data_IF_468822145313
#
_entry.id   IF_468822145313
#
_cell.length_a   1.000
_cell.length_b   1.000
_cell.length_c   1.000
_cell.angle_alpha   90.00
_cell.angle_beta   90.00
_cell.angle_gamma   90.00
#
_symmetry.space_group_name_H-M   'P 1'
#
loop_
_entity.id
_entity.type
_entity.pdbx_description
1 polymer ?
#
# COMPACT_ATOMS: atom_id res chain seq x y z
N UNK A 1 -29.78 44.27 4.93
CA UNK A 1 -29.88 42.73 4.35
C UNK A 1 -29.33 42.50 6.28
N UNK A 2 -30.58 41.30 6.07
CA UNK A 2 -30.89 41.51 8.26
C UNK A 2 -29.88 40.59 8.53
N UNK A 3 -29.49 40.97 9.74
CA UNK A 3 -28.13 40.39 10.81
C UNK A 3 -28.31 38.87 10.92
N UNK A 4 -29.94 38.60 11.14
CA UNK A 4 -29.75 37.49 11.35
C UNK A 4 -29.55 36.17 10.02
N UNK A 5 -29.68 36.60 9.13
CA UNK A 5 -29.37 35.78 7.72
C UNK A 5 -27.75 35.65 7.82
N UNK A 6 -27.28 36.97 7.74
CA UNK A 6 -25.85 36.83 7.86
C UNK A 6 -24.99 35.51 9.04
N UNK A 7 -25.95 35.52 10.23
CA UNK A 7 -25.28 34.71 11.32
C UNK A 7 -25.67 33.41 11.18
N UNK A 8 -27.07 33.08 10.13
CA UNK A 8 -27.20 31.55 9.68
C UNK A 8 -26.44 31.46 8.77
N UNK A 9 -26.19 32.33 7.82
CA UNK A 9 -24.58 31.68 6.90
C UNK A 9 -23.47 31.44 7.48
N UNK A 10 -23.26 31.85 8.20
CA UNK A 10 -21.79 32.17 9.21
C UNK A 10 -22.11 30.88 10.11
N UNK A 11 -22.98 30.42 10.64
CA UNK A 11 -22.90 28.99 11.53
C UNK A 11 -23.26 27.71 10.33
N UNK A 12 -23.85 27.85 9.28
CA UNK A 12 -23.94 26.81 8.75
C UNK A 12 -22.61 26.59 7.40
N UNK A 13 -21.49 27.50 7.18
CA UNK A 13 -20.35 27.57 7.33
C UNK A 13 -19.53 27.15 7.89
N UNK A 14 -19.46 27.52 9.53
CA UNK A 14 -18.34 27.13 10.36
C UNK A 14 -19.09 25.44 10.79
N UNK A 15 -20.54 24.56 10.56
CA UNK A 15 -20.61 23.49 10.56
C UNK A 15 -20.05 22.97 9.04
N UNK A 16 -19.96 23.26 8.18
CA UNK A 16 -18.99 22.57 6.96
C UNK A 16 -17.94 22.22 7.21
N UNK A 17 -17.16 23.16 8.49
CA UNK A 17 -15.71 22.99 7.86
C UNK A 17 -15.35 22.22 9.25
N UNK A 18 -16.40 21.65 10.16
CA UNK A 18 -16.12 20.75 11.32
C UNK A 18 -16.51 19.56 11.06
N UNK A 19 -17.30 19.17 9.70
CA UNK A 19 -17.57 17.58 9.50
C UNK A 19 -16.69 16.85 8.66
N UNK A 20 -15.14 16.89 8.97
CA UNK A 20 -14.42 15.83 8.26
C UNK A 20 -13.05 15.27 8.89
N UNK A 21 -12.91 15.64 10.58
CA UNK A 21 -11.96 14.75 11.18
C UNK A 21 -12.85 13.11 11.07
N UNK A 22 -12.67 12.25 10.40
CA UNK A 22 -12.61 10.74 10.22
C UNK A 22 -12.11 10.18 11.59
N UNK A 23 -12.29 9.93 12.68
CA UNK A 23 -12.14 9.23 13.68
C UNK A 23 -10.60 8.63 13.53
N UNK A 24 -10.07 7.57 12.67
CA UNK A 24 -8.82 7.38 12.25
C UNK A 24 -8.18 8.08 11.60
N UNK A 25 -8.56 9.55 11.66
CA UNK A 25 -7.42 10.34 10.76
C UNK A 25 -6.96 9.90 9.22
N UNK A 26 -8.16 8.80 8.78
CA UNK A 26 -7.84 8.45 7.45
C UNK A 26 -8.90 8.89 6.58
N UNK A 27 -8.22 9.59 5.78
CA UNK A 27 -10.10 9.84 4.53
C UNK A 27 -10.59 8.96 3.56
N UNK A 28 -11.77 8.68 4.32
CA UNK A 28 -12.38 7.74 3.16
C UNK A 28 -12.65 7.88 2.06
N UNK A 29 -12.11 7.56 1.08
CA UNK A 29 -11.55 7.28 -0.07
C UNK A 29 -12.15 6.28 -1.29
N UNK A 30 -12.47 6.48 -2.50
CA UNK A 30 -13.21 5.63 -2.94
C UNK A 30 -11.46 4.39 -3.73
N UNK A 31 -10.62 4.52 -3.64
CA UNK A 31 -9.59 4.17 -4.17
C UNK A 31 -8.79 3.57 -2.59
N UNK A 32 -8.52 2.22 -2.49
CA UNK A 32 -8.08 1.64 -1.51
C UNK A 32 -6.55 2.08 -1.45
N UNK A 33 -6.19 2.39 -0.20
CA UNK A 33 -5.02 2.64 -0.11
C UNK A 33 -3.91 1.30 -0.20
N UNK A 34 -3.63 0.59 -1.43
CA UNK A 34 -2.55 -0.68 -1.67
C UNK A 34 -2.55 -0.36 -3.25
N UNK A 35 -1.41 -1.01 -3.56
CA UNK A 35 -0.95 -1.51 -4.50
C UNK A 35 -1.48 -2.86 -5.41
N UNK A 36 -3.23 -3.03 -6.21
CA UNK A 36 -3.63 -3.68 -6.28
C UNK A 36 -2.96 -4.80 -7.49
N UNK A 37 -3.35 -5.54 -7.82
CA UNK A 37 -2.89 -6.31 -8.90
C UNK A 37 -3.54 -8.23 -8.94
N UNK A 38 -3.80 -8.54 -9.70
CA UNK A 38 -4.84 -9.89 -10.29
C UNK A 38 -6.04 -9.01 -10.88
N UNK A 39 -6.65 -10.29 -10.61
CA UNK A 39 -8.35 -10.27 -10.75
C UNK A 39 -9.16 -8.71 -9.91
N UNK A 40 -9.38 -7.83 -9.90
CA UNK A 40 -9.84 -6.83 -9.06
C UNK A 40 -11.10 -6.97 -8.64
N UNK A 41 -11.97 -7.82 -9.81
CA UNK A 41 -13.30 -8.22 -9.53
C UNK A 41 -13.72 -9.98 -8.91
N UNK A 42 -12.69 -10.40 -8.69
CA UNK A 42 -12.70 -11.39 -7.29
C UNK A 42 -12.71 -11.35 -5.79
N UNK A 43 -14.01 -12.03 -5.84
CA UNK A 43 -14.60 -12.26 -4.65
C UNK A 43 -13.52 -12.40 -3.14
N UNK A 44 -12.67 -13.56 -4.19
CA UNK A 44 -11.20 -13.70 -3.12
C UNK A 44 -10.57 -12.66 -3.01
N UNK A 45 -9.74 -12.17 -1.82
CA UNK A 45 -8.58 -11.03 -1.44
C UNK A 45 -7.85 -11.09 -1.16
N UNK A 46 -6.94 -11.19 -1.41
CA UNK A 46 -5.38 -11.72 -0.60
C UNK A 46 -4.48 -10.31 -0.13
N UNK A 47 -4.29 -10.06 0.81
CA UNK A 47 -3.10 -9.02 1.60
C UNK A 47 -2.01 -9.47 1.40
N UNK A 48 -0.76 -8.83 0.73
CA UNK A 48 0.19 -8.79 1.45
C UNK A 48 0.90 -7.86 1.97
N UNK A 49 1.05 -8.06 3.67
CA UNK A 49 1.62 -6.83 4.40
C UNK A 49 3.36 -6.36 4.07
N UNK A 50 3.98 -5.55 3.56
CA UNK A 50 5.52 -6.01 3.43
C UNK A 50 6.56 -4.71 3.87
N UNK A 51 7.07 -4.82 4.11
CA UNK A 51 8.62 -3.54 4.37
C UNK A 51 9.55 -4.02 3.27
N UNK A 52 9.98 -2.82 2.41
CA UNK A 52 11.02 -2.92 1.54
C UNK A 52 12.29 -3.29 1.83
N UNK A 53 12.55 -3.18 3.16
CA UNK A 53 13.68 -2.89 4.06
C UNK A 53 13.96 -4.32 4.92
N UNK A 54 12.10 -5.22 5.06
CA UNK A 54 12.51 -6.19 5.94
C UNK A 54 12.93 -7.37 5.20
N UNK A 55 14.11 -8.12 5.76
CA UNK A 55 15.24 -9.48 5.23
C UNK A 55 13.98 -10.49 5.15
N UNK A 56 13.08 -10.82 6.36
CA UNK A 56 12.09 -11.84 6.10
C UNK A 56 10.78 -11.51 4.81
N UNK A 57 10.53 -10.78 4.21
CA UNK A 57 10.06 -9.41 3.04
C UNK A 57 10.86 -9.91 1.81
N UNK A 58 11.90 -9.92 2.04
CA UNK A 58 12.55 -10.33 0.98
C UNK A 58 12.65 -11.97 0.53
N UNK A 59 12.87 -12.69 1.49
CA UNK A 59 13.14 -14.15 1.61
C UNK A 59 11.52 -14.66 0.90
N UNK A 60 10.75 -13.94 1.67
CA UNK A 60 8.81 -14.75 0.88
C UNK A 60 8.69 -14.30 -0.21
N UNK A 61 9.68 -12.91 -0.73
CA UNK A 61 9.16 -12.36 -2.38
C UNK A 61 9.14 -13.07 -3.46
N UNK A 62 9.74 -14.01 -3.40
CA UNK A 62 9.99 -15.22 -4.78
C UNK A 62 8.55 -16.07 -4.95
N UNK A 63 8.59 -16.65 -3.19
CA UNK A 63 7.23 -17.25 -3.07
C UNK A 63 5.77 -16.55 -3.61
N UNK A 64 5.39 -15.39 -3.02
CA UNK A 64 4.44 -14.52 -2.85
C UNK A 64 4.43 -14.39 -4.68
N UNK A 65 5.70 -14.26 -5.42
CA UNK A 65 5.62 -13.35 -6.89
C UNK A 65 5.07 -14.74 -7.84
N UNK A 66 5.26 -15.99 -7.26
CA UNK A 66 5.24 -17.60 -7.99
C UNK A 66 3.27 -17.59 -7.64
N UNK A 67 3.24 -17.04 -6.38
CA UNK A 67 1.85 -16.82 -6.07
C UNK A 67 0.52 -16.35 -6.86
N UNK A 68 1.23 -15.05 -6.79
CA UNK A 68 0.52 -14.22 -7.67
C UNK A 68 0.46 -14.74 -9.28
N UNK A 69 1.59 -14.87 -9.73
CA UNK A 69 1.77 -15.62 -10.93
C UNK A 69 0.41 -16.68 -11.32
N UNK A 70 0.09 -17.36 -10.28
CA UNK A 70 -0.75 -18.49 -10.85
C UNK A 70 -2.21 -18.25 -10.55
N UNK A 71 -2.38 -17.50 -9.69
CA UNK A 71 -3.74 -16.70 -8.87
C UNK A 71 -4.41 -15.80 -9.66
N UNK A 72 -3.14 -14.63 -10.45
CA UNK A 72 -3.76 -12.95 -10.99
C UNK A 72 -5.04 -12.72 -11.47
N UNK A 73 -5.49 -14.14 -12.28
CA UNK A 73 -7.07 -14.45 -12.77
C UNK A 73 -8.29 -14.65 -12.03
N UNK A 74 -7.40 -15.24 -10.95
CA UNK A 74 -8.49 -15.74 -10.19
C UNK A 74 -8.80 -14.96 -8.64
N UNK A 75 -7.75 -14.23 -8.68
CA UNK A 75 -7.42 -13.72 -6.81
C UNK A 75 -7.75 -12.18 -7.05
N UNK A 76 -8.34 -11.17 -6.21
CA UNK A 76 -7.58 -10.02 -6.26
C UNK A 76 -6.61 -9.68 -5.30
N UNK A 77 -5.30 -9.24 -5.88
CA UNK A 77 -4.08 -9.32 -4.61
C UNK A 77 -4.17 -7.56 -4.42
N UNK A 78 -3.62 -7.25 -2.91
CA UNK A 78 -3.11 -6.05 -2.42
C UNK A 78 -2.46 -6.08 -1.88
N UNK A 79 -0.81 -5.20 -2.45
CA UNK A 79 0.42 -4.95 -1.60
C UNK A 79 0.03 -3.46 -0.61
N UNK A 80 0.12 -3.77 0.67
CA UNK A 80 0.42 -2.95 1.56
C UNK A 80 1.66 -2.65 2.27
N UNK A 81 1.97 -1.78 2.20
CA UNK A 81 3.41 -0.95 2.66
C UNK A 81 3.42 -0.74 4.11
N UNK A 82 3.75 -1.36 4.73
CA UNK A 82 4.39 -1.05 6.35
C UNK A 82 5.65 -1.10 6.94
N UNK A 83 6.16 0.15 6.87
CA UNK A 83 7.71 0.61 7.02
C UNK A 83 7.64 0.23 8.69
N UNK A 84 8.90 -0.74 9.20
CA UNK A 84 8.54 -0.97 10.50
C UNK A 84 9.38 0.29 10.83
N UNK A 85 9.42 0.71 12.18
CA UNK A 85 9.83 1.48 12.92
C UNK A 85 11.74 1.49 12.82
N UNK A 86 12.14 0.27 13.32
CA UNK A 86 13.30 0.06 13.38
C UNK A 86 14.09 -0.25 12.08
N UNK A 87 13.50 -0.18 11.03
CA UNK A 87 13.84 -0.10 9.47
C UNK A 87 14.10 1.87 9.34
N UNK A 88 15.23 2.21 9.12
CA UNK A 88 15.44 3.63 9.24
C UNK A 88 14.94 4.19 7.87
N UNK A 89 15.06 3.63 6.90
CA UNK A 89 14.56 3.56 5.73
C UNK A 89 13.36 2.94 5.04
N UNK A 90 12.89 2.66 5.61
CA UNK A 90 11.50 2.07 5.46
C UNK A 90 10.67 2.68 4.45
N UNK A 91 10.64 4.15 5.24
CA UNK A 91 9.59 5.17 4.49
C UNK A 91 9.85 5.97 3.76
N UNK A 92 11.09 5.72 3.20
CA UNK A 92 11.71 6.73 2.20
C UNK A 92 11.27 5.26 1.17
N UNK A 93 11.77 4.25 1.18
CA UNK A 93 11.34 3.12 0.33
C UNK A 93 9.51 2.94 0.02
N UNK A 94 9.00 2.99 0.67
CA UNK A 94 7.50 2.94 0.81
C UNK A 94 6.91 4.33 0.04
N UNK A 95 7.84 5.79 0.53
CA UNK A 95 7.47 6.65 -0.35
C UNK A 95 7.56 7.34 -1.92
N UNK A 96 8.79 6.34 -1.82
CA UNK A 96 9.17 6.15 -3.52
C UNK A 96 8.37 4.83 -4.32
N UNK A 97 7.95 3.24 -3.93
CA UNK A 97 6.91 2.88 -4.14
C UNK A 97 5.91 3.67 -5.15
N UNK A 98 5.16 4.85 -3.66
CA UNK A 98 3.68 5.64 -3.77
C UNK A 98 4.48 6.63 -5.23
N UNK A 99 5.37 7.33 -4.99
CA UNK A 99 5.62 7.90 -6.16
C UNK A 99 6.02 7.13 -7.40
N UNK A 100 6.77 6.22 -7.77
CA UNK A 100 6.55 5.39 -8.89
C UNK A 100 5.06 5.09 -9.38
N UNK A 101 4.36 4.81 -8.04
CA UNK A 101 2.48 4.51 -8.41
C UNK A 101 2.00 5.70 -9.04
N UNK A 102 2.08 7.11 -8.47
CA UNK A 102 1.20 8.26 -9.19
C UNK A 102 1.61 8.52 -9.91
N UNK A 103 3.01 8.37 -10.73
CA UNK A 103 3.19 9.05 -12.07
C UNK A 103 2.99 7.49 -12.86
N UNK A 104 3.56 6.57 -12.62
CA UNK A 104 3.55 5.44 -13.63
C UNK A 104 2.57 4.50 -13.27
N UNK A 105 1.80 4.16 -12.27
CA UNK A 105 0.66 3.22 -11.88
C UNK A 105 0.84 1.49 -11.32
N UNK A 106 -0.09 0.81 -10.88
CA UNK A 106 -0.01 -0.62 -10.60
C UNK A 106 1.54 -0.75 -10.97
N UNK A 107 1.66 -0.84 -12.03
CA UNK A 107 2.64 -2.08 -12.71
C UNK A 107 4.51 -1.44 -12.32
N UNK A 108 4.07 -0.27 -12.68
CA UNK A 108 5.49 0.16 -12.48
C UNK A 108 6.16 0.11 -10.65
N UNK A 109 4.94 0.33 -9.71
CA UNK A 109 5.48 0.39 -8.49
C UNK A 109 5.32 -1.39 -8.42
N UNK A 110 5.09 -2.13 -8.48
CA UNK A 110 5.20 -3.61 -8.40
C UNK A 110 6.95 -3.84 -9.10
N UNK A 111 7.35 -3.42 -10.50
CA UNK A 111 8.21 -3.87 -10.81
C UNK A 111 9.63 -2.74 -10.32
N UNK A 112 9.37 -1.86 -9.72
CA UNK A 112 10.27 -0.19 -8.38
C UNK A 112 10.37 -1.90 -7.05
N UNK A 113 9.05 -2.46 -6.72
CA UNK A 113 9.05 -3.27 -5.76
C UNK A 113 9.96 -4.31 -5.61
N UNK A 114 10.14 -5.07 -7.00
CA UNK A 114 11.02 -6.11 -7.09
C UNK A 114 12.18 -5.96 -7.07
N UNK A 115 12.98 -4.75 -7.47
CA UNK A 115 14.02 -3.89 -7.90
C UNK A 115 14.78 -3.48 -6.79
N UNK A 116 13.64 -3.05 -5.94
CA UNK A 116 13.99 -2.18 -4.24
C UNK A 116 14.63 -3.51 -3.43
N UNK A 117 13.65 -4.96 -3.63
CA UNK A 117 14.17 -5.84 -2.63
C UNK A 117 14.85 -6.98 -3.21
N UNK A 118 15.31 -6.72 -4.70
CA UNK A 118 16.82 -7.37 -4.80
C UNK A 118 17.98 -6.78 -4.68
N UNK A 119 17.77 -5.34 -4.37
CA UNK A 119 18.79 -4.47 -4.46
C UNK A 119 19.02 -4.48 -2.61
N UNK A 120 18.12 -5.04 -2.09
CA UNK A 120 17.52 -4.36 -0.50
C UNK A 120 18.77 -3.67 0.68
N UNK A 121 20.00 -4.72 0.17
CA UNK A 121 21.06 -4.69 0.82
C UNK A 121 22.17 -3.33 1.09
N UNK A 122 21.50 -2.54 -0.29
CA UNK A 122 21.78 -0.94 -0.34
C UNK A 122 21.61 0.07 0.49
N UNK A 123 20.19 -0.68 1.22
CA UNK A 123 18.96 0.59 1.84
C UNK A 123 18.84 -0.26 3.39
N UNK A 124 19.83 -1.10 4.23
CA UNK A 124 20.01 -1.58 5.37
C UNK A 124 20.35 -0.58 6.14
N UNK A 125 20.12 -0.60 6.98
CA UNK A 125 20.66 0.19 8.36
C UNK A 125 22.01 0.33 8.74
N UNK A 126 22.70 -0.36 8.34
CA UNK A 126 24.17 -0.56 8.41
C UNK A 126 24.96 0.05 7.05
N UNK A 127 24.19 -0.04 5.97
CA UNK A 127 24.65 0.19 4.82
C UNK A 127 24.57 1.99 4.67
N UNK A 128 23.35 2.00 5.46
CA UNK A 128 23.25 3.92 5.28
C UNK A 128 23.21 4.70 6.89
N UNK A 129 24.20 4.22 7.37
CA UNK A 129 23.97 4.62 8.48
C UNK A 129 24.91 5.98 9.02
N UNK A 130 25.63 6.32 7.49
CA UNK A 130 26.64 7.43 7.52
C UNK A 130 26.09 8.64 6.72
N UNK A 131 24.45 8.24 6.31
CA UNK A 131 24.05 8.66 4.57
C UNK A 131 22.99 9.98 5.40
N UNK A 132 22.99 11.39 5.10
CA UNK A 132 21.91 11.88 5.33
C UNK A 132 20.91 11.18 4.59
N UNK A 133 18.95 12.17 4.69
CA UNK A 133 18.39 11.91 4.44
C UNK A 133 17.98 11.79 3.30
N UNK A 134 18.88 12.94 2.48
CA UNK A 134 18.78 13.55 0.76
C UNK A 134 19.82 12.60 0.01
N UNK A 135 20.77 11.99 0.81
CA UNK A 135 22.10 10.93 0.04
C UNK A 135 21.06 9.71 0.21
N UNK A 136 19.87 8.96 0.87
CA UNK A 136 19.75 7.96 1.04
C UNK A 136 18.08 8.04 -0.09
N UNK A 137 17.59 9.40 -0.48
CA UNK A 137 16.57 9.52 -1.12
C UNK A 137 17.36 9.45 -3.12
N UNK A 138 18.80 10.13 -2.88
CA UNK A 138 19.57 9.92 -4.30
C UNK A 138 19.92 8.32 -4.47
N UNK A 139 20.51 7.90 -3.43
CA UNK A 139 20.43 6.63 -3.67
C UNK A 139 19.06 5.46 -4.03
N UNK A 140 18.27 5.55 -3.57
CA UNK A 140 16.92 4.70 -3.97
C UNK A 140 16.53 5.81 -5.29
N UNK A 141 16.62 6.78 -5.49
CA UNK A 141 16.57 7.26 -7.28
C UNK A 141 17.05 6.37 -8.33
N UNK A 142 18.34 5.67 -7.85
CA UNK A 142 19.48 4.98 -8.81
C UNK A 142 18.37 3.48 -8.72
N UNK A 143 17.50 3.25 -8.30
CA UNK A 143 16.44 1.91 -8.89
C UNK A 143 15.14 2.36 -9.10
N UNK A 144 14.70 3.31 -8.48
CA UNK A 144 13.51 3.74 -8.98
C UNK A 144 13.04 4.29 -10.58
N UNK A 145 14.32 4.93 -10.74
CA UNK A 145 14.43 5.58 -12.27
C UNK A 145 14.58 4.87 -13.06
N UNK A 146 14.99 3.40 -12.54
CA UNK A 146 15.29 1.78 -13.69
C UNK A 146 14.22 1.65 -14.81
N UNK A 147 13.08 1.87 -14.34
CA UNK A 147 11.66 2.12 -15.30
C UNK A 147 11.60 3.55 -15.91
N UNK A 148 10.79 3.58 -16.18
CA UNK A 148 9.62 4.73 -17.31
C UNK A 148 9.43 5.90 -15.95
N UNK A 149 10.26 5.89 -14.86
CA UNK A 149 9.80 7.35 -14.39
C UNK A 149 11.19 8.33 -14.16
N UNK A 150 10.97 9.55 -14.51
CA UNK A 150 12.05 10.32 -14.95
C UNK A 150 12.61 10.91 -13.20
N UNK A 151 14.02 11.30 -13.59
CA UNK A 151 14.71 11.92 -12.28
C UNK A 151 13.71 13.07 -12.04
N UNK A 152 12.93 13.91 -12.71
CA UNK A 152 12.37 15.15 -11.96
C UNK A 152 10.96 14.79 -11.76
N UNK A 153 10.68 13.64 -12.17
CA UNK A 153 9.28 12.99 -11.67
C UNK A 153 9.60 12.68 -10.13
N UNK A 154 10.52 11.55 -10.02
CA UNK A 154 11.00 10.93 -8.79
C UNK A 154 11.34 11.79 -7.85
N UNK A 155 12.28 13.02 -8.08
CA UNK A 155 12.17 14.21 -7.17
C UNK A 155 11.60 14.74 -6.55
N UNK A 156 10.29 15.03 -7.76
CA UNK A 156 8.96 15.75 -7.77
C UNK A 156 8.41 14.83 -6.25
N UNK A 157 8.04 13.97 -6.54
CA UNK A 157 7.11 12.60 -5.68
C UNK A 157 7.77 12.54 -4.43
N UNK A 158 9.50 12.85 -4.33
CA UNK A 158 9.99 12.69 -3.18
C UNK A 158 9.93 14.24 -2.01
N UNK A 159 9.92 15.51 -2.65
CA UNK A 159 9.80 16.72 -1.98
C UNK A 159 8.58 16.84 -1.58
N UNK A 160 8.20 16.95 -0.36
CA UNK A 160 6.72 17.60 0.50
C UNK A 160 6.44 18.19 0.24
N UNK A 161 7.37 19.43 -0.18
CA UNK A 161 7.27 20.77 -0.75
C UNK A 161 6.63 21.15 -1.69
N UNK A 162 6.27 19.99 -3.17
CA UNK A 162 5.17 19.90 -3.66
C UNK A 162 4.21 19.64 -3.97
N UNK A 163 2.83 19.72 -4.80
CA UNK A 163 1.24 19.40 -4.57
C UNK A 163 1.61 17.81 -4.49
N UNK A 164 2.75 17.60 -5.70
CA UNK A 164 2.71 15.73 -5.85
C UNK A 164 2.80 14.76 -4.84
N UNK A 165 4.03 15.65 -4.33
CA UNK A 165 4.79 15.04 -3.41
C UNK A 165 4.38 15.33 -1.88
N UNK A 166 3.24 16.20 -1.82
CA UNK A 166 2.52 16.67 -0.93
C UNK A 166 1.86 14.97 -0.55
N UNK A 167 1.15 14.85 -1.39
CA UNK A 167 -0.30 13.84 -2.08
C UNK A 167 0.32 12.36 -1.54
N UNK A 168 1.41 12.06 -2.77
CA UNK A 168 1.85 10.91 -2.30
C UNK A 168 3.00 10.56 -0.72
N UNK A 169 3.07 11.45 -0.15
CA UNK A 169 3.38 11.29 1.37
C UNK A 169 2.19 11.75 2.25
N UNK A 170 1.06 12.25 1.88
CA UNK A 170 -0.07 11.56 2.57
C UNK A 170 -0.63 10.25 2.28
N UNK A 171 -0.77 10.03 1.25
CA UNK A 171 -0.74 8.56 0.84
C UNK A 171 0.12 7.44 1.47
N UNK A 172 0.95 7.66 1.29
CA UNK A 172 1.97 6.48 2.08
C UNK A 172 1.64 6.88 3.89
N UNK A 173 1.42 8.04 4.42
CA UNK A 173 1.30 7.91 5.61
C UNK A 173 -0.13 7.09 5.84
N UNK A 174 -1.19 7.50 4.93
CA UNK A 174 -3.03 6.75 4.96
C UNK A 174 -2.66 5.04 4.96
N UNK A 175 -1.63 4.42 4.18
CA UNK A 175 -1.19 3.34 4.06
C UNK A 175 -0.63 3.13 5.10
N UNK A 176 0.03 3.36 5.95
CA UNK A 176 0.82 2.89 6.99
C UNK A 176 -0.01 3.16 8.53
N UNK A 177 -0.92 4.24 8.43
CA UNK A 177 -2.59 4.29 9.31
C UNK A 177 -3.10 3.57 8.86
N UNK A 178 -3.56 2.53 7.76
CA UNK A 178 -4.40 1.55 7.40
C UNK A 178 -3.95 0.38 8.31
N UNK A 179 -2.72 0.05 7.84
CA UNK A 179 -2.33 -1.23 8.63
C UNK A 179 -2.06 -1.20 9.79
N UNK A 180 -1.73 -0.36 10.88
CA UNK A 180 -1.74 -0.03 11.98
C UNK A 180 -3.14 -0.28 12.49
N UNK A 181 -4.07 0.60 11.87
CA UNK A 181 -5.28 0.50 12.49
C UNK A 181 -6.28 -1.15 12.60
N UNK A 182 -5.70 -1.70 11.48
CA UNK A 182 -5.91 -3.47 11.38
C UNK A 182 -4.78 -4.01 12.01
N UNK A 183 -4.26 -4.06 13.29
CA UNK A 183 -3.21 -4.39 14.08
C UNK A 183 -2.30 -4.70 13.39
N UNK A 184 -1.61 -4.70 11.93
CA UNK A 184 -0.74 -5.10 11.56
C UNK A 184 1.02 -4.29 12.15
N UNK A 185 1.64 -5.45 12.61
CA UNK A 185 2.31 -5.02 13.75
C UNK A 185 3.69 -5.48 13.02
N UNK A 186 4.12 -6.58 11.49
CA UNK A 186 5.33 -6.73 11.69
C UNK A 186 4.88 -7.77 9.65
N UNK A 187 6.54 -7.54 9.03
CA UNK A 187 6.56 -8.02 7.87
C UNK A 187 7.23 -9.45 7.45
N UNK A 188 6.93 -10.04 6.55
CA UNK A 188 5.68 -10.28 5.73
C UNK A 188 4.11 -10.42 6.80
N UNK A 189 3.29 -9.99 6.46
CA UNK A 189 2.07 -10.72 7.13
C UNK A 189 0.96 -10.54 5.70
N UNK A 190 0.40 -11.89 5.94
CA UNK A 190 -1.06 -11.95 5.17
C UNK A 190 -2.28 -11.97 5.26
N UNK A 191 -3.22 -11.56 4.67
CA UNK A 191 -4.50 -11.82 4.67
C UNK A 191 -5.48 -12.21 3.70
N UNK A 192 -6.40 -13.22 4.54
CA UNK A 192 -6.91 -13.81 3.43
C UNK A 192 -8.84 -13.43 3.38
N UNK A 193 -9.18 -12.39 2.64
CA UNK A 193 -10.41 -12.18 2.75
C UNK A 193 -10.74 -11.06 3.83
N UNK A 194 -9.35 -10.57 4.51
CA UNK A 194 -9.21 -9.83 5.97
C UNK A 194 -8.98 -10.43 7.12
N UNK A 195 -8.55 -11.77 7.00
CA UNK A 195 -8.33 -12.79 7.96
C UNK A 195 -6.92 -12.91 7.88
N UNK A 196 -6.33 -12.84 9.25
CA UNK A 196 -4.97 -12.98 9.41
C UNK A 196 -4.53 -14.41 8.99
N UNK A 197 -4.18 -15.41 8.50
CA UNK A 197 -3.46 -16.04 8.01
C UNK A 197 -1.71 -16.38 8.39
N UNK A 198 -1.13 -17.56 9.07
CA UNK A 198 -0.12 -17.83 9.47
C UNK A 198 0.63 -18.93 9.01
N UNK A 199 1.74 -19.17 8.77
CA UNK A 199 2.61 -20.09 8.28
C UNK A 199 2.22 -20.74 6.83
N UNK A 200 2.26 -19.44 5.87
CA UNK A 200 2.15 -19.73 4.39
C UNK A 200 3.51 -19.22 3.69
N UNK A 201 4.82 -20.23 4.00
CA UNK A 201 5.74 -20.21 3.10
C UNK A 201 6.23 -20.66 2.13
N UNK A 202 5.44 -21.62 1.86
CA UNK A 202 5.60 -22.45 0.72
C UNK A 202 4.54 -21.99 -0.48
N UNK A 203 4.89 -22.36 -2.04
CA UNK A 203 3.52 -22.51 -2.56
C UNK A 203 2.65 -23.60 -2.30
N UNK A 204 3.54 -24.63 -1.94
CA UNK A 204 2.05 -25.51 -1.40
C UNK A 204 1.04 -25.29 -0.64
N UNK A 205 1.66 -24.61 0.30
CA UNK A 205 0.46 -23.97 1.58
C UNK A 205 -0.28 -22.91 0.83
N UNK A 206 0.30 -21.97 0.04
CA UNK A 206 -0.73 -20.99 -0.60
C UNK A 206 -1.72 -21.83 -1.83
N UNK A 207 -0.89 -22.79 -1.99
CA UNK A 207 -2.14 -23.52 -2.61
C UNK A 207 -3.23 -24.01 -2.09
N UNK A 208 -2.79 -25.33 -1.43
CA UNK A 208 -3.65 -25.69 0.06
C UNK A 208 -4.84 -24.85 0.50
N UNK A 209 -4.32 -23.36 0.21
CA UNK A 209 -5.57 -22.90 1.29
C UNK A 209 -6.38 -21.68 -0.01
N UNK A 210 -5.38 -21.49 -1.04
CA UNK A 210 -5.86 -20.91 -2.13
C UNK A 210 -7.50 -21.47 -3.13
N UNK A 211 -6.47 -22.89 -3.38
CA UNK A 211 -7.34 -23.76 -4.58
C UNK A 211 -9.08 -24.25 -3.89
N UNK A 212 -9.04 -24.36 -2.85
CA UNK A 212 -10.49 -24.44 -1.91
C UNK A 212 -11.24 -23.37 -2.33
N UNK A 213 -10.80 -21.99 -2.16
CA UNK A 213 -11.55 -20.59 -2.57
C UNK A 213 -11.82 -20.44 -4.05
N UNK A 214 -11.09 -20.50 -4.59
CA UNK A 214 -11.35 -20.46 -5.96
C UNK A 214 -11.90 -21.76 -7.20
N UNK A 215 -11.73 -23.00 -6.68
CA UNK A 215 -12.00 -23.94 -7.19
C UNK A 215 -13.55 -23.97 -6.62
N UNK A 216 -14.82 -23.66 -7.47
CA UNK A 216 -16.01 -23.65 -7.20
C UNK A 216 -16.95 -22.34 -6.76
N UNK A 217 -16.47 -21.06 -6.89
CA UNK A 217 -17.17 -20.31 -7.56
C UNK A 217 -18.29 -20.06 -8.33
N UNK A 218 -19.08 -21.13 -8.39
CA UNK A 218 -20.55 -20.84 -8.04
C UNK A 218 -20.67 -19.66 -7.28
N UNK A 219 -20.64 -18.41 -7.89
CA UNK A 219 -21.01 -16.84 -6.97
C UNK A 219 -22.40 -17.66 -6.08
N UNK A 220 -22.02 -17.51 -4.88
CA UNK A 220 -23.37 -17.63 -4.12
C UNK A 220 -23.51 -16.27 -4.45
N UNK A 221 -23.89 -15.18 -5.37
CA UNK A 221 -24.84 -14.46 -5.25
C UNK A 221 -25.41 -14.20 -4.13
N UNK A 222 -25.02 -13.25 -3.38
CA UNK A 222 -26.39 -12.82 -2.14
C UNK A 222 -27.69 -12.51 -2.63
N UNK A 223 -28.51 -13.55 -2.22
CA UNK A 223 -29.87 -13.57 -3.18
C UNK A 223 -30.13 -12.16 -2.47
N UNK A 224 -30.60 -11.30 -3.95
CA UNK A 224 -30.69 -10.16 -3.43
C UNK A 224 -32.20 -9.88 -2.76
N UNK A 225 -33.08 -10.63 -2.72
CA UNK A 225 -34.23 -10.94 -1.87
C UNK A 225 -34.13 -10.96 -0.32
N UNK A 226 -32.73 -11.17 0.42
CA UNK A 226 -32.27 -10.98 1.52
C UNK A 226 -31.66 -10.14 1.85
N UNK A 227 -32.28 -8.93 2.45
CA UNK A 227 -31.58 -7.40 3.16
C UNK A 227 -31.22 -8.28 4.83
N UNK A 228 -30.29 -8.80 5.15
CA UNK A 228 -29.42 -8.80 6.44
C UNK A 228 -29.35 -7.46 7.64
N UNK A 229 -30.08 -6.93 8.18
CA UNK A 229 -29.95 -5.88 8.76
C UNK A 229 -29.44 -6.40 10.34
#
# INVERSE_FOLDING_TARGET
MNFLRILVVLTSLLALSLSQETQTGIPISRVDYSFPLGDLNSPVTVEFVIDLTCSATKDAWLVLSEVVALYKDLVKFKIRILPLPYHQQAFILSKAASTVYYFQGDRAAIDFMNDALEHQDKFLNGATENMSYKDVVKLVAGVATNGSLSGEEYFEGMDPKTDAGATIEAFTRYEWKYAVTHGYYGTPLYTINGLIVNDLSELDEWKATLDPLVKGQKTIAPDSDKIYL
#
